data_IF_189724965793
#
_entry.id   IF_189724965793
#
_cell.length_a   1.000
_cell.length_b   1.000
_cell.length_c   1.000
_cell.angle_alpha   90.00
_cell.angle_beta   90.00
_cell.angle_gamma   90.00
#
_symmetry.space_group_name_H-M   'P 1'
#
loop_
_entity.id
_entity.type
_entity.pdbx_description
1 polymer ?
#
# COMPACT_ATOMS: atom_id res chain seq x y z
N UNK A 1 -49.88 49.36 48.85
CA UNK A 1 -49.63 48.55 47.74
C UNK A 1 -48.09 48.64 47.26
N UNK A 2 -47.59 46.71 46.93
CA UNK A 2 -46.73 46.56 46.80
C UNK A 2 -47.08 45.51 45.77
N UNK A 3 -46.81 45.89 44.67
CA UNK A 3 -47.27 44.77 43.56
C UNK A 3 -46.17 45.02 42.01
N UNK A 4 -45.67 46.03 42.15
CA UNK A 4 -44.66 45.90 40.78
C UNK A 4 -43.32 46.08 40.92
N UNK A 5 -42.59 45.19 41.98
CA UNK A 5 -41.78 44.94 41.83
C UNK A 5 -41.28 43.01 41.56
N UNK A 6 -42.32 42.56 41.51
CA UNK A 6 -42.17 41.19 41.06
C UNK A 6 -42.24 40.93 39.19
N UNK A 7 -43.07 41.27 38.47
CA UNK A 7 -42.93 41.11 37.27
C UNK A 7 -41.53 41.43 36.31
N UNK A 8 -40.75 42.58 36.75
CA UNK A 8 -39.54 43.14 36.60
C UNK A 8 -38.36 41.66 36.16
N UNK A 9 -38.53 40.91 37.81
CA UNK A 9 -37.56 39.87 37.21
C UNK A 9 -37.52 39.06 36.66
N UNK A 10 -38.86 38.65 36.43
CA UNK A 10 -39.46 37.35 35.33
C UNK A 10 -39.17 37.60 33.57
N UNK A 11 -39.45 39.05 33.34
CA UNK A 11 -39.32 39.26 31.82
C UNK A 11 -37.90 39.46 31.57
N UNK A 12 -36.46 39.84 32.84
CA UNK A 12 -35.60 39.66 32.09
C UNK A 12 -35.04 38.37 32.30
N UNK A 13 -35.30 37.52 32.61
CA UNK A 13 -34.60 35.98 32.85
C UNK A 13 -35.55 35.23 31.89
N UNK A 14 -36.25 35.82 31.01
CA UNK A 14 -37.02 34.79 29.78
C UNK A 14 -36.11 35.55 28.79
N UNK A 15 -35.88 36.74 28.59
CA UNK A 15 -34.97 37.66 27.59
C UNK A 15 -33.49 37.22 27.44
N UNK A 16 -32.90 37.21 28.61
CA UNK A 16 -31.70 35.91 29.00
C UNK A 16 -31.37 34.64 28.56
N UNK A 17 -32.22 34.07 28.63
CA UNK A 17 -32.32 32.64 28.52
C UNK A 17 -32.52 32.03 26.50
N UNK A 18 -33.35 32.47 25.91
CA UNK A 18 -33.55 32.77 24.42
C UNK A 18 -32.46 32.72 23.72
N UNK A 19 -32.03 33.36 23.78
CA UNK A 19 -30.40 33.49 23.00
C UNK A 19 -29.63 32.48 23.29
N UNK A 20 -29.27 32.11 24.61
CA UNK A 20 -28.44 30.97 24.84
C UNK A 20 -28.24 29.82 24.25
N UNK A 21 -30.11 29.58 24.46
CA UNK A 21 -30.91 27.97 24.15
C UNK A 21 -30.67 27.91 22.13
N UNK A 22 -30.95 29.03 21.80
CA UNK A 22 -31.05 28.88 20.19
C UNK A 22 -29.08 29.03 19.83
N UNK A 23 -28.22 29.79 20.46
CA UNK A 23 -26.85 29.29 19.53
C UNK A 23 -25.89 28.28 20.63
N UNK A 24 -26.80 27.30 21.37
CA UNK A 24 -25.99 26.46 21.92
C UNK A 24 -26.14 24.82 21.40
N UNK A 25 -26.94 24.70 20.11
CA UNK A 25 -27.74 23.47 20.12
C UNK A 25 -27.87 23.11 18.32
N UNK A 26 -27.47 24.64 17.27
CA UNK A 26 -27.38 24.12 16.35
C UNK A 26 -26.00 24.18 15.35
N UNK A 27 -24.86 24.55 15.84
CA UNK A 27 -23.67 24.54 15.35
C UNK A 27 -22.94 22.88 15.75
N UNK A 28 -23.73 22.08 16.68
CA UNK A 28 -22.86 20.75 17.26
C UNK A 28 -23.39 19.94 16.14
N UNK A 29 -24.63 19.74 16.01
CA UNK A 29 -25.13 19.12 14.87
C UNK A 29 -24.54 18.88 13.43
N UNK A 30 -24.79 20.35 13.01
CA UNK A 30 -24.29 20.60 11.87
C UNK A 30 -22.92 20.52 11.46
N UNK A 31 -22.18 21.14 12.52
CA UNK A 31 -20.87 20.49 12.23
C UNK A 31 -20.16 18.96 12.50
N UNK A 32 -21.29 18.52 13.34
CA UNK A 32 -20.74 16.68 13.29
C UNK A 32 -21.14 16.44 12.27
N UNK A 33 -22.53 16.81 10.96
CA UNK A 33 -22.33 15.95 10.16
C UNK A 33 -21.46 16.54 9.41
N UNK A 34 -20.93 17.75 8.82
CA UNK A 34 -20.13 18.35 7.72
C UNK A 34 -19.01 17.83 8.70
N UNK A 35 -18.24 17.70 9.20
CA UNK A 35 -17.32 17.05 9.81
C UNK A 35 -17.19 15.09 9.42
N UNK A 36 -18.37 14.64 9.44
CA UNK A 36 -18.43 13.16 9.12
C UNK A 36 -18.17 13.26 7.94
N UNK A 37 -18.82 14.16 6.76
CA UNK A 37 -19.18 14.04 5.44
C UNK A 37 -17.69 14.17 4.86
N UNK A 38 -16.66 14.97 5.53
CA UNK A 38 -15.47 15.45 4.97
C UNK A 38 -14.25 14.45 5.62
N UNK A 39 -14.60 13.36 6.75
CA UNK A 39 -13.86 12.31 6.94
C UNK A 39 -13.92 11.42 6.28
N UNK A 40 -15.44 10.58 5.78
CA UNK A 40 -15.29 9.95 5.01
C UNK A 40 -14.89 10.57 3.57
N UNK A 41 -15.16 11.66 2.71
CA UNK A 41 -14.63 12.08 1.52
C UNK A 41 -12.45 12.03 1.79
N UNK A 42 -11.98 12.43 2.97
CA UNK A 42 -10.67 12.14 2.72
C UNK A 42 -10.29 10.78 2.91
N UNK A 43 -11.19 10.31 3.89
CA UNK A 43 -10.37 8.54 3.75
C UNK A 43 -10.58 7.89 2.51
N UNK A 44 -11.78 8.00 1.81
CA UNK A 44 -11.79 7.83 0.40
C UNK A 44 -10.61 7.99 -0.76
N UNK A 45 -10.30 9.24 -0.76
CA UNK A 45 -9.27 10.22 -1.60
C UNK A 45 -8.07 9.65 -1.17
N UNK A 46 -7.74 9.24 0.01
CA UNK A 46 -6.95 8.44 0.67
C UNK A 46 -6.95 6.85 0.35
N UNK A 47 -7.57 6.23 0.46
CA UNK A 47 -7.86 4.49 -0.27
C UNK A 47 -7.57 4.73 -1.12
N UNK A 48 -8.37 5.46 -2.37
CA UNK A 48 -8.02 5.38 -3.58
C UNK A 48 -6.36 5.91 -4.24
N UNK A 49 -5.80 6.95 -3.96
CA UNK A 49 -4.60 7.25 -3.46
C UNK A 49 -3.35 6.42 -3.12
N UNK A 50 -3.94 5.74 -2.00
CA UNK A 50 -2.81 4.59 -2.14
C UNK A 50 -3.22 3.45 -2.77
N UNK A 51 -3.67 2.86 -3.10
CA UNK A 51 -4.24 1.51 -4.13
C UNK A 51 -3.37 1.87 -5.20
N UNK A 52 -4.13 3.28 -5.40
CA UNK A 52 -3.87 3.56 -7.44
C UNK A 52 -2.42 3.58 -7.53
N UNK A 53 -1.61 4.22 -6.49
CA UNK A 53 0.34 4.22 -6.20
C UNK A 53 0.76 2.73 -6.23
N UNK A 54 -0.21 1.56 -5.24
CA UNK A 54 0.95 1.07 -5.14
C UNK A 54 0.40 -0.28 -6.39
N UNK A 55 -0.39 0.07 -7.10
CA UNK A 55 -0.70 -0.72 -8.32
C UNK A 55 -0.17 0.16 -9.83
N UNK A 56 0.33 0.88 -9.84
CA UNK A 56 1.00 1.61 -10.82
C UNK A 56 -0.21 1.94 -11.60
N UNK A 57 -1.49 2.22 -11.48
CA UNK A 57 -2.37 2.99 -12.19
C UNK A 57 -3.06 4.18 -12.02
N UNK A 58 -2.50 5.04 -11.24
CA UNK A 58 -2.71 6.57 -11.18
C UNK A 58 -1.45 7.54 -11.73
N UNK A 59 -1.61 7.99 -12.99
CA UNK A 59 0.03 8.93 -13.96
C UNK A 59 0.40 9.43 -12.97
N UNK A 60 1.42 10.11 -12.64
CA UNK A 60 2.14 10.98 -11.72
C UNK A 60 2.03 12.38 -11.50
N UNK A 61 1.54 12.78 -12.47
CA UNK A 61 0.73 13.99 -12.70
C UNK A 61 -0.64 13.94 -11.89
N UNK A 62 -1.31 13.40 -11.39
CA UNK A 62 -2.56 13.20 -11.08
C UNK A 62 -2.41 12.68 -9.83
N UNK A 63 -1.36 11.90 -9.46
CA UNK A 63 -0.99 11.49 -7.96
C UNK A 63 -0.67 13.59 -7.00
N UNK A 64 -0.32 13.90 -7.76
CA UNK A 64 -0.25 15.22 -7.39
C UNK A 64 -1.53 16.28 -7.18
N UNK A 65 -2.25 15.81 -7.68
CA UNK A 65 -3.76 16.13 -7.51
C UNK A 65 -4.76 15.90 -6.69
N UNK A 66 -4.70 14.57 -6.11
CA UNK A 66 -4.85 14.10 -5.17
C UNK A 66 -4.65 14.03 -4.17
N UNK A 67 -3.59 14.45 -4.26
CA UNK A 67 -2.88 14.71 -2.38
C UNK A 67 -3.58 15.90 -2.25
N UNK A 68 -3.45 16.93 -3.07
CA UNK A 68 -3.91 18.34 -2.83
C UNK A 68 -5.83 18.04 -2.54
N UNK A 69 -6.10 17.37 -3.09
CA UNK A 69 -7.65 16.83 -3.19
C UNK A 69 -8.28 16.19 -1.64
N UNK A 70 -7.12 15.36 -1.21
CA UNK A 70 -6.75 15.07 0.05
C UNK A 70 -6.87 15.66 1.53
N UNK A 71 -6.01 17.00 0.87
CA UNK A 71 -5.83 18.14 1.95
C UNK A 71 -6.91 18.89 1.73
N UNK A 72 -7.72 19.26 1.01
CA UNK A 72 -8.82 20.47 0.81
C UNK A 72 -10.03 19.73 1.39
N UNK A 73 -10.33 17.93 1.16
CA UNK A 73 -10.93 17.36 2.02
C UNK A 73 -11.10 17.12 3.51
N UNK A 74 -9.65 17.15 3.70
CA UNK A 74 -9.58 16.68 5.42
C UNK A 74 -9.54 18.38 6.57
N UNK A 75 -9.28 19.66 5.69
CA UNK A 75 -9.39 20.28 6.63
C UNK A 75 -10.91 20.27 6.83
N UNK A 76 -11.83 19.94 6.50
CA UNK A 76 -13.18 19.31 6.64
C UNK A 76 -13.77 18.29 7.50
N UNK A 77 -12.76 17.61 7.85
CA UNK A 77 -12.61 16.55 8.46
C UNK A 77 -12.64 16.50 9.86
N UNK A 78 -12.45 15.41 10.84
CA UNK A 78 -12.37 15.58 12.23
C UNK A 78 -11.64 15.74 12.65
N UNK A 79 -10.20 16.38 13.67
CA UNK A 79 -9.42 16.86 14.02
C UNK A 79 -8.39 15.62 14.44
N UNK A 80 -8.67 14.19 14.52
CA UNK A 80 -8.08 13.20 14.10
C UNK A 80 -7.53 13.06 12.84
N UNK A 81 -8.26 13.04 11.81
CA UNK A 81 -8.12 12.95 10.53
C UNK A 81 -7.61 14.09 9.76
N UNK A 82 -8.02 15.79 10.04
CA UNK A 82 -6.78 16.42 10.12
C UNK A 82 -5.22 16.62 10.47
N UNK A 83 -5.29 15.88 11.65
CA UNK A 83 -3.79 16.11 12.33
C UNK A 83 -3.04 14.42 11.30
N UNK A 84 -3.53 13.27 11.42
CA UNK A 84 -2.53 12.38 10.26
C UNK A 84 -2.83 12.66 8.70
N UNK A 85 -3.58 13.21 8.41
CA UNK A 85 -4.03 13.93 7.06
C UNK A 85 -2.33 14.25 6.42
N UNK A 86 -2.20 15.84 7.50
CA UNK A 86 -1.17 16.58 7.17
C UNK A 86 -0.18 16.16 7.34
N UNK A 87 0.20 14.97 8.17
CA UNK A 87 1.43 14.61 7.99
C UNK A 87 1.74 13.97 6.85
N UNK A 88 1.00 12.75 6.42
CA UNK A 88 0.74 11.97 5.35
C UNK A 88 0.86 13.12 3.80
N UNK A 89 0.24 14.00 3.57
CA UNK A 89 0.04 15.04 2.46
C UNK A 89 1.45 15.50 2.46
N UNK A 90 2.34 16.08 3.18
CA UNK A 90 3.78 16.69 3.14
C UNK A 90 4.64 15.43 3.31
N UNK A 91 4.47 14.29 3.32
CA UNK A 91 5.26 13.01 2.96
C UNK A 91 5.07 13.04 2.02
N UNK A 92 3.47 12.46 1.24
CA UNK A 92 3.19 11.92 0.08
C UNK A 92 3.38 13.28 -1.35
N UNK A 93 3.41 14.43 -1.02
CA UNK A 93 4.12 15.49 -1.94
C UNK A 93 5.74 15.33 -2.44
N UNK A 94 6.44 15.11 -1.14
CA UNK A 94 7.69 14.54 -1.25
C UNK A 94 8.24 13.29 -2.13
N UNK A 95 8.23 12.45 -1.78
CA UNK A 95 7.94 11.02 -2.60
C UNK A 95 7.32 11.42 -4.05
N UNK A 96 6.35 11.74 -3.87
CA UNK A 96 5.34 12.29 -5.47
C UNK A 96 6.44 13.19 -6.47
N UNK A 97 7.81 14.21 -5.45
CA UNK A 97 8.13 14.70 -5.95
C UNK A 97 9.54 14.20 -6.66
N UNK A 98 10.04 12.93 -6.57
CA UNK A 98 11.53 12.28 -6.77
C UNK A 98 11.85 12.01 -8.07
N UNK A 99 13.10 11.59 -8.04
CA UNK A 99 13.39 11.15 -9.23
C UNK A 99 13.05 9.87 -10.37
N UNK A 100 12.28 8.82 -9.51
CA UNK A 100 11.94 7.65 -10.09
C UNK A 100 10.23 7.79 -11.26
N UNK A 101 10.44 7.01 -12.37
CA UNK A 101 9.34 7.34 -12.83
C UNK A 101 8.05 7.21 -12.70
N UNK A 102 8.33 6.47 -11.15
CA UNK A 102 6.68 6.46 -10.50
C UNK A 102 6.85 6.55 -8.96
N UNK A 103 6.37 7.05 -8.19
CA UNK A 103 6.36 7.35 -6.79
C UNK A 103 6.31 5.73 -6.04
N UNK A 104 6.54 5.72 -4.78
CA UNK A 104 5.99 4.93 -3.63
C UNK A 104 5.41 5.27 -2.23
N UNK A 105 4.20 5.00 -1.66
CA UNK A 105 4.19 5.31 -0.15
C UNK A 105 5.00 4.32 1.00
N UNK A 106 5.63 3.29 0.10
CA UNK A 106 5.70 2.33 1.24
C UNK A 106 7.16 2.48 1.38
N UNK A 107 8.08 2.35 2.36
CA UNK A 107 9.36 2.22 2.61
C UNK A 107 9.77 1.32 1.55
N UNK A 108 10.95 1.54 1.06
CA UNK A 108 11.91 0.43 -0.11
C UNK A 108 11.19 0.70 -1.42
N UNK A 109 11.68 1.66 -2.02
CA UNK A 109 12.72 1.96 -3.25
C UNK A 109 14.10 2.28 -3.03
N UNK A 110 14.52 0.54 -2.99
CA UNK A 110 15.98 0.51 -2.49
C UNK A 110 16.95 1.23 -3.36
N UNK A 111 16.38 1.63 -4.54
CA UNK A 111 17.12 2.91 -5.19
C UNK A 111 17.27 4.29 -5.00
N UNK A 112 16.60 4.26 -3.82
CA UNK A 112 16.75 5.51 -3.00
C UNK A 112 18.61 5.68 -1.91
N UNK A 113 18.77 7.01 -2.06
CA UNK A 113 19.47 7.68 -1.33
C UNK A 113 19.22 7.48 0.09
N UNK A 114 20.14 7.63 1.20
CA UNK A 114 19.94 7.40 2.53
C UNK A 114 18.92 9.01 2.59
N UNK A 115 19.06 10.10 1.81
CA UNK A 115 18.36 11.26 2.27
C UNK A 115 16.50 11.13 1.29
N UNK A 116 16.40 10.20 0.55
CA UNK A 116 15.24 9.74 -0.23
C UNK A 116 14.62 8.52 0.99
N UNK A 117 15.44 7.59 1.30
CA UNK A 117 14.53 6.75 1.95
C UNK A 117 14.04 7.09 3.69
N UNK A 118 14.57 8.49 4.11
CA UNK A 118 13.74 9.34 5.37
C UNK A 118 12.06 9.75 4.91
N UNK A 119 12.16 9.92 3.76
CA UNK A 119 10.97 10.52 3.25
C UNK A 119 10.14 8.89 2.83
N UNK A 120 9.97 8.00 2.36
CA UNK A 120 9.81 6.92 2.18
C UNK A 120 9.02 6.13 3.29
N UNK A 121 9.96 6.35 4.61
CA UNK A 121 9.54 6.09 6.00
C UNK A 121 9.03 6.96 6.32
N UNK A 122 8.88 8.11 6.09
CA UNK A 122 8.18 9.06 7.12
C UNK A 122 6.42 8.79 5.83
N UNK A 123 6.50 9.09 5.10
CA UNK A 123 5.30 8.45 4.22
C UNK A 123 4.62 7.22 4.60
N UNK A 124 5.42 6.22 4.70
CA UNK A 124 4.88 4.81 4.83
C UNK A 124 3.90 4.91 6.48
N UNK A 125 4.56 5.39 7.61
CA UNK A 125 4.20 5.63 8.70
C UNK A 125 3.41 6.58 9.30
N UNK A 126 3.12 7.66 8.45
CA UNK A 126 2.06 8.88 8.00
C UNK A 126 0.77 7.93 7.52
N UNK A 127 1.22 7.08 6.10
CA UNK A 127 0.18 6.37 6.14
C UNK A 127 -0.71 5.35 7.09
N UNK A 128 0.26 4.70 7.77
CA UNK A 128 -0.30 3.46 8.99
C UNK A 128 -1.18 4.58 10.01
N UNK A 129 -0.91 5.68 10.05
CA UNK A 129 -1.45 6.93 10.97
C UNK A 129 -3.03 6.82 10.53
N UNK A 130 -2.70 7.50 9.06
CA UNK A 130 -4.25 8.00 8.55
C UNK A 130 -5.65 6.85 8.01
N UNK A 131 -4.42 5.57 8.14
CA UNK A 131 -5.60 4.20 7.84
C UNK A 131 -6.33 4.08 9.40
N UNK A 132 -5.34 4.21 10.35
CA UNK A 132 -5.34 4.05 11.66
C UNK A 132 -7.01 4.89 12.04
N UNK A 133 -6.61 6.33 11.46
CA UNK A 133 -7.49 7.15 11.82
C UNK A 133 -8.60 6.99 11.26
N UNK A 134 -8.90 6.35 9.62
CA UNK A 134 -9.94 6.56 9.03
C UNK A 134 -10.81 5.12 9.79
N UNK A 135 -10.17 3.74 10.19
CA UNK A 135 -10.62 2.59 10.83
C UNK A 135 -11.67 3.11 12.40
N UNK A 136 -10.50 3.69 12.64
CA UNK A 136 -11.63 4.47 14.39
C UNK A 136 -12.32 5.58 13.92
N UNK A 137 -12.71 5.97 13.08
CA UNK A 137 -14.18 6.81 12.70
C UNK A 137 -15.06 5.82 11.59
N UNK A 138 -14.62 4.51 11.71
CA UNK A 138 -15.79 3.72 11.26
C UNK A 138 -15.78 3.53 9.96
N UNK A 139 -14.12 4.09 9.00
CA UNK A 139 -14.43 4.19 7.31
C UNK A 139 -13.54 2.74 7.07
N UNK A 140 -13.78 2.02 6.72
CA UNK A 140 -13.36 0.81 6.21
C UNK A 140 -12.24 1.36 5.00
N UNK A 141 -10.72 0.96 5.03
CA UNK A 141 -9.34 0.95 4.40
C UNK A 141 -9.23 0.03 3.78
N UNK A 142 -8.59 -0.07 2.59
CA UNK A 142 -8.48 -1.21 1.84
C UNK A 142 -6.98 -1.30 2.04
N UNK A 143 -6.92 -2.85 2.27
CA UNK A 143 -5.29 -2.93 2.65
C UNK A 143 -4.86 -3.59 0.99
N UNK A 144 -3.55 -2.41 0.44
CA UNK A 144 -3.13 -2.64 -0.94
C UNK A 144 -3.13 -4.44 -1.09
N UNK A 145 -3.74 -5.29 -1.85
CA UNK A 145 -3.13 -6.62 -2.38
C UNK A 145 -3.15 -6.34 -3.55
N UNK A 146 -1.39 -6.80 -4.06
CA UNK A 146 -1.29 -7.27 -5.40
C UNK A 146 -2.08 -8.60 -5.86
N UNK A 147 -2.52 -9.44 -5.38
CA UNK A 147 -2.74 -10.65 -5.73
C UNK A 147 -3.24 -10.71 -7.12
N UNK A 148 -2.91 -11.50 -8.04
CA UNK A 148 -3.24 -11.47 -9.60
C UNK A 148 -4.78 -12.70 -9.07
N UNK A 149 -5.85 -11.80 -9.83
CA UNK A 149 -6.90 -12.24 -9.33
C UNK A 149 -7.21 -13.46 -10.23
N UNK A 150 -6.62 -14.19 -11.34
CA UNK A 150 -6.52 -14.93 -12.32
C UNK A 150 -5.85 -16.66 -11.76
N UNK A 151 -5.13 -15.93 -10.60
CA UNK A 151 -4.26 -17.02 -9.93
C UNK A 151 -5.24 -17.76 -9.03
N UNK A 152 -5.37 -19.33 -9.56
CA UNK A 152 -5.90 -20.25 -8.99
C UNK A 152 -5.42 -20.90 -8.32
N UNK A 153 -5.51 -20.47 -6.73
CA UNK A 153 -4.86 -20.69 -5.78
C UNK A 153 -4.58 -22.09 -5.00
N UNK A 154 -5.91 -22.95 -5.61
CA UNK A 154 -6.20 -24.34 -5.02
C UNK A 154 -5.44 -25.33 -6.34
N UNK A 155 -4.85 -24.98 -7.26
CA UNK A 155 -4.95 -26.40 -8.36
C UNK A 155 -3.12 -26.49 -7.84
N UNK A 156 -3.00 -27.62 -7.01
CA UNK A 156 -1.91 -28.55 -6.78
C UNK A 156 -1.76 -29.10 -8.32
N UNK A 157 -1.00 -29.33 -9.06
CA UNK A 157 -1.11 -29.98 -10.05
C UNK A 157 0.56 -30.92 -9.53
N UNK A 158 0.49 -31.96 -9.23
CA UNK A 158 1.57 -33.10 -8.75
C UNK A 158 1.75 -34.05 -9.94
N UNK A 159 2.95 -32.96 -10.66
CA UNK A 159 3.84 -34.27 -11.67
C UNK A 159 4.88 -34.82 -10.98
N UNK A 160 4.96 -36.37 -11.48
CA UNK A 160 6.14 -36.76 -10.76
C UNK A 160 7.40 -36.09 -11.87
N UNK A 161 8.39 -35.95 -11.37
CA UNK A 161 9.46 -35.51 -11.84
C UNK A 161 10.59 -36.56 -12.47
N UNK A 162 10.98 -36.42 -13.74
CA UNK A 162 11.17 -37.50 -14.08
C UNK A 162 12.32 -38.05 -13.92
N UNK A 163 13.16 -39.43 -13.93
CA UNK A 163 14.17 -40.16 -13.06
C UNK A 163 15.72 -39.38 -13.74
N UNK A 164 15.13 -38.70 -15.31
CA UNK A 164 16.26 -38.14 -15.72
C UNK A 164 16.54 -36.65 -15.59
N UNK A 165 16.14 -36.01 -14.70
CA UNK A 165 15.77 -34.72 -14.35
C UNK A 165 17.09 -34.86 -13.68
N UNK A 166 18.03 -33.45 -14.22
CA UNK A 166 19.00 -32.53 -13.20
C UNK A 166 18.57 -32.15 -11.93
N UNK A 167 17.47 -31.59 -12.52
CA UNK A 167 16.93 -30.59 -11.34
C UNK A 167 15.76 -31.81 -10.41
N UNK A 168 15.76 -32.23 -9.42
CA UNK A 168 14.94 -33.49 -9.09
C UNK A 168 13.83 -32.75 -7.63
N UNK A 169 14.27 -31.79 -7.24
CA UNK A 169 13.11 -31.28 -6.45
C UNK A 169 13.76 -29.92 -6.05
N UNK A 170 12.17 -29.51 -5.52
CA UNK A 170 12.10 -27.78 -5.46
C UNK A 170 13.11 -27.31 -4.78
N UNK A 171 13.90 -27.17 -3.78
CA UNK A 171 15.02 -27.34 -2.84
C UNK A 171 15.90 -26.40 -3.70
N UNK A 172 16.34 -28.16 -4.64
CA UNK A 172 17.60 -27.58 -5.64
C UNK A 172 17.50 -26.59 -6.66
N UNK A 173 16.07 -26.93 -6.93
CA UNK A 173 15.28 -25.57 -8.04
C UNK A 173 15.44 -24.03 -7.38
N UNK A 174 15.19 -24.53 -6.11
CA UNK A 174 14.92 -22.88 -5.72
C UNK A 174 16.50 -22.18 -5.21
N UNK A 175 17.36 -23.00 -4.52
CA UNK A 175 19.36 -22.98 -5.06
C UNK A 175 19.86 -22.74 -6.46
N UNK A 176 19.41 -23.38 -7.13
CA UNK A 176 19.79 -22.65 -8.39
C UNK A 176 19.06 -21.50 -9.02
N UNK A 177 17.79 -21.14 -8.86
CA UNK A 177 17.58 -19.26 -8.78
C UNK A 177 18.11 -18.23 -8.01
N UNK A 178 18.39 -18.80 -6.64
CA UNK A 178 19.09 -17.87 -5.31
C UNK A 178 20.85 -17.94 -6.51
N UNK A 179 21.07 -18.79 -6.87
CA UNK A 179 22.49 -18.93 -7.56
C UNK A 179 22.34 -17.78 -8.45
N UNK A 180 21.71 -18.18 -9.30
CA UNK A 180 21.57 -17.10 -10.57
C UNK A 180 21.17 -15.26 -10.26
N UNK A 181 20.60 -15.41 -9.16
CA UNK A 181 19.90 -14.25 -8.81
C UNK A 181 21.22 -13.23 -8.03
N UNK A 182 22.04 -14.16 -7.60
CA UNK A 182 23.27 -13.52 -6.50
C UNK A 182 24.28 -12.86 -8.31
N UNK A 183 23.71 -13.25 -9.44
CA UNK A 183 24.95 -12.45 -10.17
C UNK A 183 24.43 -11.16 -10.38
N UNK A 184 23.48 -11.31 -10.12
CA UNK A 184 22.62 -9.57 -10.51
C UNK A 184 22.15 -8.48 -9.25
N UNK A 185 22.67 -7.64 -9.49
CA UNK A 185 22.56 -6.61 -8.84
C UNK A 185 20.80 -6.04 -8.55
N UNK A 186 20.55 -5.58 -7.37
CA UNK A 186 19.35 -5.17 -6.90
C UNK A 186 19.83 -3.88 -6.49
N UNK A 187 19.21 -3.02 -6.49
CA UNK A 187 18.98 -1.75 -5.73
C UNK A 187 20.74 -0.86 -5.95
N UNK A 188 20.31 -0.07 -5.00
CA UNK A 188 21.75 1.06 -4.92
C UNK A 188 22.95 0.17 -4.10
N UNK A 189 24.02 0.64 -3.58
CA UNK A 189 24.98 -0.16 -2.18
C UNK A 189 25.53 -1.38 -2.67
N UNK A 190 25.04 -2.39 -4.11
CA UNK A 190 25.66 -3.68 -4.64
C UNK A 190 24.85 -4.52 -3.72
N UNK A 191 23.30 -4.23 -3.39
CA UNK A 191 23.10 -5.56 -3.12
C UNK A 191 22.32 -6.28 -3.97
N UNK A 192 22.00 -7.71 -3.94
CA UNK A 192 21.94 -8.90 -5.00
C UNK A 192 20.61 -9.08 -4.97
N UNK A 193 19.77 -9.64 -6.21
CA UNK A 193 18.51 -10.28 -6.34
C UNK A 193 18.06 -10.86 -5.60
N UNK A 194 19.29 -12.22 -5.23
CA UNK A 194 18.67 -13.42 -4.27
C UNK A 194 18.59 -12.62 -2.93
N UNK A 195 19.01 -11.63 -2.50
CA UNK A 195 18.48 -10.75 -1.26
C UNK A 195 17.47 -10.52 -1.10
N UNK A 196 16.92 -9.44 -2.31
CA UNK A 196 15.83 -8.93 -2.30
C UNK A 196 14.65 -9.81 -2.35
N UNK A 197 14.46 -10.91 -3.03
CA UNK A 197 13.98 -12.72 -3.31
C UNK A 197 13.69 -12.37 -1.84
N UNK A 198 14.74 -13.14 -1.03
CA UNK A 198 14.74 -13.64 0.25
C UNK A 198 14.34 -12.46 1.38
N UNK A 199 14.50 -11.26 1.55
CA UNK A 199 13.41 -10.46 1.99
C UNK A 199 12.14 -9.82 1.58
N UNK A 200 11.50 -10.35 0.51
CA UNK A 200 10.46 -9.68 0.30
C UNK A 200 9.12 -10.72 0.37
N UNK A 201 9.99 -12.18 -0.46
CA UNK A 201 9.68 -13.60 -1.13
C UNK A 201 9.35 -14.22 -0.14
N UNK A 202 8.79 -15.55 -0.19
CA UNK A 202 9.21 -16.85 0.11
C UNK A 202 8.53 -17.90 -0.77
N UNK A 203 9.21 -19.08 -0.85
CA UNK A 203 8.91 -19.73 -2.18
C UNK A 203 7.70 -20.49 -1.40
N UNK A 204 6.56 -21.42 -2.58
CA UNK A 204 5.57 -21.86 -2.62
C UNK A 204 5.85 -23.15 -2.46
N UNK A 205 6.03 -23.79 -1.71
CA UNK A 205 6.18 -25.58 -1.80
C UNK A 205 4.72 -26.53 -2.22
N UNK A 206 3.66 -25.78 -2.14
CA UNK A 206 2.35 -26.29 -2.11
C UNK A 206 1.86 -25.70 -4.23
N UNK A 207 2.55 -24.88 -4.40
CA UNK A 207 2.19 -24.22 -5.36
C UNK A 207 2.90 -24.10 -6.35
N UNK A 208 4.47 -24.69 -6.54
CA UNK A 208 5.94 -24.68 -7.32
C UNK A 208 4.94 -26.40 -7.45
N UNK A 209 5.58 -26.04 -9.20
CA UNK A 209 5.67 -27.41 -9.92
C UNK A 209 6.22 -28.02 -10.83
N UNK A 210 6.60 -29.32 -11.17
CA UNK A 210 7.37 -29.41 -12.60
C UNK A 210 5.43 -29.92 -13.80
N UNK A 211 5.94 -29.04 -14.77
CA UNK A 211 5.47 -29.20 -16.21
C UNK A 211 6.08 -30.31 -17.04
N UNK A 212 5.56 -31.12 -17.05
CA UNK A 212 6.34 -31.81 -17.99
C UNK A 212 6.12 -31.47 -19.16
N UNK A 213 5.12 -30.73 -19.88
CA UNK A 213 4.42 -30.77 -21.16
C UNK A 213 5.81 -29.51 -21.59
N UNK A 214 6.55 -29.01 -20.58
CA UNK A 214 7.29 -27.60 -21.31
C UNK A 214 8.70 -27.75 -20.71
N UNK A 215 8.51 -29.52 -19.93
CA UNK A 215 10.04 -29.97 -19.19
C UNK A 215 10.72 -28.94 -18.15
N UNK A 216 9.93 -27.94 -17.61
CA UNK A 216 10.20 -27.14 -16.52
C UNK A 216 9.68 -27.42 -15.21
N UNK A 217 10.15 -26.59 -14.15
CA UNK A 217 10.19 -26.42 -12.69
C UNK A 217 9.78 -25.03 -13.14
N UNK A 218 7.97 -25.02 -12.50
CA UNK A 218 7.30 -23.61 -12.48
C UNK A 218 8.04 -23.17 -10.79
N UNK A 219 8.67 -22.53 -10.70
CA UNK A 219 9.14 -21.65 -8.77
C UNK A 219 8.33 -20.78 -8.64
N UNK A 220 7.44 -20.65 -7.70
CA UNK A 220 6.16 -19.66 -7.43
C UNK A 220 6.30 -18.81 -6.58
N UNK A 221 6.55 -17.55 -5.73
CA UNK A 221 7.42 -17.11 -4.63
C UNK A 221 6.18 -15.92 -4.66
N UNK A 222 5.78 -16.26 -3.71
CA UNK A 222 4.89 -15.24 -2.96
C UNK A 222 5.52 -14.08 -2.06
N UNK A 223 4.62 -13.05 -1.55
CA UNK A 223 4.84 -11.82 -1.48
C UNK A 223 5.17 -12.65 0.39
N UNK A 224 5.70 -12.03 1.38
CA UNK A 224 5.79 -12.44 2.49
C UNK A 224 4.67 -11.22 3.32
N UNK A 225 4.17 -11.47 4.51
CA UNK A 225 2.86 -11.03 5.29
C UNK A 225 4.05 -9.24 5.23
N UNK A 226 3.16 -8.05 4.91
CA UNK A 226 3.36 -6.84 5.03
C UNK A 226 3.86 -6.71 3.93
N UNK A 227 4.42 -7.27 2.87
CA UNK A 227 5.14 -6.77 1.75
C UNK A 227 3.75 -6.75 0.30
N UNK A 228 3.97 -5.57 -0.19
CA UNK A 228 2.80 -5.58 -0.96
C UNK A 228 3.57 -4.92 -2.51
N UNK A 229 4.83 -4.96 -2.69
CA UNK A 229 5.89 -4.22 -3.51
C UNK A 229 5.86 -5.46 -4.64
N UNK A 230 5.84 -5.59 -5.85
CA UNK A 230 6.20 -6.46 -6.81
C UNK A 230 5.20 -7.74 -7.13
N UNK A 231 5.79 -8.59 -8.01
CA UNK A 231 4.55 -9.28 -8.69
C UNK A 231 3.85 -10.32 -7.57
N UNK A 232 2.85 -11.14 -7.51
CA UNK A 232 2.20 -11.68 -6.75
C UNK A 232 1.85 -12.94 -7.35
N UNK A 233 2.00 -14.05 -7.48
CA UNK A 233 3.37 -14.73 -7.20
C UNK A 233 4.26 -13.99 -8.13
N UNK A 234 5.86 -13.95 -7.75
CA UNK A 234 6.64 -14.16 -8.79
C UNK A 234 7.20 -15.41 -9.35
N UNK A 235 7.28 -15.41 -10.76
CA UNK A 235 7.83 -16.64 -11.26
C UNK A 235 8.90 -16.90 -11.67
N UNK A 236 9.32 -17.76 -11.40
CA UNK A 236 10.70 -18.34 -12.21
C UNK A 236 10.56 -20.26 -13.08
N UNK A 237 11.22 -20.22 -14.29
CA UNK A 237 11.31 -21.50 -14.99
C UNK A 237 12.49 -21.88 -14.61
N UNK A 238 12.55 -23.55 -14.92
CA UNK A 238 14.11 -24.04 -14.81
C UNK A 238 13.94 -24.88 -15.57
N UNK A 239 14.42 -25.42 -16.74
CA UNK A 239 14.13 -26.42 -17.39
C UNK A 239 15.22 -27.68 -16.86
N UNK A 240 14.37 -28.82 -16.64
CA UNK A 240 14.82 -29.69 -15.76
C UNK A 240 16.14 -30.41 -16.22
N UNK A 241 16.26 -30.28 -17.33
CA UNK A 241 17.56 -31.22 -18.32
C UNK A 241 18.76 -30.05 -18.61
N UNK A 242 18.56 -29.18 -18.75
CA UNK A 242 19.63 -27.93 -18.24
C UNK A 242 20.03 -27.21 -18.24
N UNK A 243 19.10 -26.73 -16.53
CA UNK A 243 19.32 -25.92 -15.54
C UNK A 243 19.33 -24.58 -16.12
N UNK A 244 18.63 -24.00 -17.58
CA UNK A 244 18.49 -22.82 -17.79
C UNK A 244 17.28 -21.88 -16.96
N UNK A 245 17.63 -21.11 -16.70
CA UNK A 245 16.34 -20.73 -15.86
C UNK A 245 15.66 -18.89 -16.62
N UNK A 246 14.24 -19.11 -16.85
CA UNK A 246 13.74 -18.20 -17.30
C UNK A 246 12.62 -17.28 -16.26
N UNK A 247 12.54 -15.98 -16.77
CA UNK A 247 11.80 -15.46 -15.79
C UNK A 247 10.46 -15.35 -16.59
N UNK A 248 9.56 -15.15 -15.31
CA UNK A 248 8.22 -14.84 -16.60
C UNK A 248 7.95 -13.31 -16.91
N UNK A 249 7.44 -12.81 -17.85
CA UNK A 249 7.20 -11.49 -18.01
C UNK A 249 6.37 -10.85 -18.01
N UNK A 250 5.13 -11.54 -17.36
CA UNK A 250 4.87 -10.74 -16.07
C UNK A 250 5.09 -10.37 -14.81
N UNK A 251 6.45 -11.13 -14.26
CA UNK A 251 7.33 -10.24 -13.64
C UNK A 251 7.84 -8.89 -13.95
N UNK A 252 7.86 -8.50 -15.21
CA UNK A 252 7.75 -7.17 -15.70
C UNK A 252 7.15 -6.05 -15.56
N UNK A 253 6.30 -5.95 -14.24
CA UNK A 253 5.57 -4.60 -13.74
C UNK A 253 6.39 -3.13 -13.62
N UNK A 254 5.98 -2.45 -14.59
CA UNK A 254 7.27 -1.44 -14.64
C UNK A 254 6.97 -0.03 -13.77
N UNK A 255 8.08 -1.06 -12.83
CA UNK A 255 8.07 -0.12 -11.03
C UNK A 255 9.45 -0.47 -10.69
N UNK A 256 10.57 1.05 -10.80
CA UNK A 256 11.37 0.37 -10.78
C UNK A 256 12.34 -0.21 -9.20
N UNK A 257 11.16 -0.55 -8.27
CA UNK A 257 10.62 -0.98 -7.06
C UNK A 257 10.80 -1.82 -7.03
N UNK A 258 9.94 -2.68 -7.46
CA UNK A 258 9.60 -4.16 -7.90
C UNK A 258 9.70 -4.69 -9.17
N UNK A 259 11.03 -4.83 -9.33
CA UNK A 259 11.30 -5.62 -11.04
C UNK A 259 11.90 -7.01 -10.95
N UNK A 260 11.78 -7.91 -11.61
CA UNK A 260 12.42 -9.24 -12.55
C UNK A 260 13.62 -8.51 -12.00
N UNK A 261 14.45 -8.56 -10.94
CA UNK A 261 16.13 -7.47 -11.31
C UNK A 261 16.81 -8.10 -12.04
N UNK A 262 16.96 -9.73 -12.50
CA UNK A 262 17.56 -10.13 -13.75
C UNK A 262 17.13 -10.05 -14.77
N UNK A 263 16.36 -8.80 -15.21
CA UNK A 263 16.48 -7.89 -16.40
C UNK A 263 16.79 -6.81 -16.45
N UNK A 264 17.61 -6.63 -15.67
CA UNK A 264 18.61 -5.19 -15.39
C UNK A 264 19.61 -5.25 -15.80
#
# INVERSE_FOLDING_TARGET
MKFKLLTLNKLLFFFLLIPVLVFSCVESEYRKDTSKNGSELACHIFDELQLGVAKDQIPVKDIKIMIKELEAASMRSSDKIIEASKRFVVAAEEAATNYYVYPTFYPLAYDDTYEHMANHVETFLSLQKLTKACEEEGIAITVPSLEDPGEDVTKKIEFTVPEDAIVKNLYEANLIIEKYLNDFSWGDFGAKCDQWLKMDYQVSDNRSFVDIQTNKWVIKYFLKEGKILGPNPLKYYIDITSEEIYSDKKNNISSHIAEGCDQW
#
